data_IF_434363178597
#
_entry.id   IF_434363178597
#
_cell.length_a   1.000
_cell.length_b   1.000
_cell.length_c   1.000
_cell.angle_alpha   90.00
_cell.angle_beta   90.00
_cell.angle_gamma   90.00
#
_symmetry.space_group_name_H-M   'P 1'
#
loop_
_entity.id
_entity.type
_entity.pdbx_description
1 polymer ?
#
# COMPACT_ATOMS: atom_id res chain seq x y z
N UNK A 1 -57.93 22.67 -27.28
CA UNK A 1 -57.24 21.66 -26.76
C UNK A 1 -56.04 22.40 -25.66
N UNK A 2 -55.72 22.26 -24.12
CA UNK A 2 -55.36 22.57 -23.08
C UNK A 2 -54.59 21.56 -22.15
N UNK A 3 -53.70 21.17 -22.88
CA UNK A 3 -52.81 20.14 -22.24
C UNK A 3 -52.28 21.15 -20.72
N UNK A 4 -52.50 20.46 -19.79
CA UNK A 4 -52.32 21.29 -18.38
C UNK A 4 -50.92 21.15 -18.23
N UNK A 5 -50.04 22.02 -17.97
CA UNK A 5 -48.64 22.49 -17.73
C UNK A 5 -48.68 21.61 -15.82
N UNK A 6 -49.62 21.40 -15.48
CA UNK A 6 -49.65 21.23 -13.42
C UNK A 6 -48.70 19.77 -14.01
N UNK A 7 -48.55 18.75 -15.09
CA UNK A 7 -48.02 17.13 -14.84
C UNK A 7 -46.41 17.53 -15.38
N UNK A 8 -45.99 18.82 -15.47
CA UNK A 8 -44.57 19.07 -15.62
C UNK A 8 -43.79 19.01 -14.78
N UNK A 9 -44.08 19.56 -13.20
CA UNK A 9 -43.60 20.09 -12.34
C UNK A 9 -43.43 19.08 -11.35
N UNK A 10 -43.84 17.95 -11.70
CA UNK A 10 -44.17 16.85 -10.75
C UNK A 10 -42.32 15.70 -11.11
N UNK A 11 -42.29 15.65 -12.20
CA UNK A 11 -40.71 14.85 -12.79
C UNK A 11 -39.76 15.64 -12.43
N UNK A 12 -39.33 16.65 -12.38
CA UNK A 12 -38.25 17.42 -11.90
C UNK A 12 -38.12 17.38 -10.71
N UNK A 13 -39.10 17.17 -9.80
CA UNK A 13 -38.79 16.95 -8.30
C UNK A 13 -38.44 15.22 -7.67
N UNK A 14 -38.34 14.63 -8.69
CA UNK A 14 -37.91 13.48 -8.67
C UNK A 14 -36.37 13.30 -9.07
N UNK A 15 -35.38 13.92 -10.01
CA UNK A 15 -34.49 13.77 -10.14
C UNK A 15 -33.45 14.42 -8.87
N UNK A 16 -34.25 15.31 -7.99
CA UNK A 16 -33.22 15.77 -7.10
C UNK A 16 -32.74 15.01 -6.00
N UNK A 17 -34.01 13.89 -5.86
CA UNK A 17 -33.75 12.84 -4.57
C UNK A 17 -32.49 11.85 -4.80
N UNK A 18 -31.79 11.66 -5.70
CA UNK A 18 -30.75 11.01 -5.70
C UNK A 18 -29.68 11.68 -5.59
N UNK A 19 -29.71 12.28 -4.30
CA UNK A 19 -28.40 12.84 -3.73
C UNK A 19 -27.75 11.62 -3.00
N UNK A 20 -26.88 11.31 -3.68
CA UNK A 20 -25.66 9.72 -3.58
C UNK A 20 -25.41 9.77 -2.00
N UNK A 21 -26.48 8.88 -1.45
CA UNK A 21 -25.39 8.24 -0.22
C UNK A 21 -24.00 7.63 -1.08
N UNK A 22 -22.93 8.19 -0.30
CA UNK A 22 -21.59 8.05 -0.40
C UNK A 22 -21.34 6.75 0.76
N UNK A 23 -21.27 6.12 0.56
CA UNK A 23 -20.71 4.94 1.37
C UNK A 23 -19.83 5.51 2.37
N UNK A 24 -20.34 5.72 3.99
CA UNK A 24 -19.14 6.36 4.50
C UNK A 24 -17.61 5.15 4.65
N UNK A 25 -16.39 5.83 4.79
CA UNK A 25 -15.49 4.96 4.90
C UNK A 25 -15.42 4.44 6.25
N UNK A 26 -15.25 2.79 6.07
CA UNK A 26 -15.65 2.34 7.25
C UNK A 26 -14.03 1.56 7.75
N UNK A 27 -13.04 2.56 6.63
CA UNK A 27 -11.84 2.16 6.85
C UNK A 27 -10.77 3.24 7.93
N UNK A 28 -10.12 2.78 7.95
CA UNK A 28 -8.60 3.95 9.42
C UNK A 28 -7.81 4.39 8.24
N UNK A 29 -7.62 6.06 8.39
CA UNK A 29 -6.68 6.59 7.09
C UNK A 29 -5.54 6.53 7.55
N UNK A 30 -4.87 6.44 6.85
CA UNK A 30 -3.13 5.45 7.28
C UNK A 30 -2.64 7.44 7.23
N UNK A 31 -1.34 7.39 7.97
CA UNK A 31 -0.52 8.69 7.86
C UNK A 31 0.05 8.68 6.88
N UNK A 32 0.07 9.77 6.32
CA UNK A 32 0.36 10.47 4.39
C UNK A 32 1.57 10.49 4.70
N UNK A 33 2.52 10.30 4.91
CA UNK A 33 4.01 9.60 4.36
C UNK A 33 3.88 7.94 4.44
N UNK A 34 2.84 7.46 4.19
CA UNK A 34 2.37 6.58 3.79
C UNK A 34 1.91 6.28 2.96
N UNK A 35 2.54 6.98 1.80
CA UNK A 35 1.41 7.17 0.20
C UNK A 35 1.62 5.59 0.06
N UNK A 36 0.49 5.56 -0.79
CA UNK A 36 -0.14 4.32 -1.96
C UNK A 36 -0.10 3.12 -1.30
N UNK A 37 -0.48 2.52 0.62
CA UNK A 37 0.08 1.25 0.73
C UNK A 37 -0.82 0.37 0.09
N UNK A 38 0.22 -0.49 -0.55
CA UNK A 38 -0.16 -2.16 -1.38
C UNK A 38 -0.43 -2.97 0.13
N UNK A 39 0.27 -3.17 0.64
CA UNK A 39 0.40 -4.66 1.67
C UNK A 39 0.51 -4.44 3.23
N UNK A 40 -0.16 -5.11 3.68
CA UNK A 40 -0.67 -5.19 5.27
C UNK A 40 -0.28 -6.63 6.40
N UNK A 41 0.35 -6.28 7.09
CA UNK A 41 0.45 -7.74 8.23
C UNK A 41 0.24 -7.25 9.73
N UNK A 42 -0.15 -7.51 10.40
CA UNK A 42 -0.11 -7.28 11.81
C UNK A 42 1.25 -7.65 12.40
N UNK A 43 1.96 -7.16 13.51
CA UNK A 43 3.05 -7.63 13.89
C UNK A 43 3.14 -8.79 15.04
N UNK A 44 3.50 -9.70 14.56
CA UNK A 44 3.79 -10.98 15.17
C UNK A 44 4.64 -10.82 16.52
N UNK A 45 5.16 -9.29 16.69
CA UNK A 45 5.68 -9.90 18.19
C UNK A 45 5.12 -8.52 18.81
N UNK A 46 4.23 -7.51 18.39
CA UNK A 46 4.10 -6.37 19.04
C UNK A 46 2.18 -5.92 18.74
N UNK A 47 1.61 -6.64 19.49
CA UNK A 47 0.30 -6.38 19.94
C UNK A 47 -0.17 -4.80 19.46
N UNK A 48 -1.46 -4.90 18.10
CA UNK A 48 -1.73 -3.16 17.34
C UNK A 48 -0.44 -2.65 16.88
N UNK A 49 0.26 -3.11 16.46
CA UNK A 49 1.36 -2.96 15.56
C UNK A 49 1.34 -3.62 13.60
N UNK A 50 0.87 -2.74 12.94
CA UNK A 50 1.25 -3.73 11.74
C UNK A 50 2.26 -3.21 10.70
N UNK A 51 2.53 -3.47 10.15
CA UNK A 51 3.72 -3.87 8.90
C UNK A 51 3.38 -3.55 7.23
N UNK A 52 3.48 -2.01 6.46
CA UNK A 52 3.13 -2.00 5.48
C UNK A 52 4.19 -1.81 4.61
N UNK A 53 3.81 -1.34 3.23
CA UNK A 53 4.82 -0.41 2.20
C UNK A 53 4.31 0.69 1.12
N UNK A 54 4.49 1.47 0.74
CA UNK A 54 4.00 1.95 -0.71
C UNK A 54 4.01 1.02 -1.64
N UNK A 55 3.45 1.31 -2.62
CA UNK A 55 3.06 0.94 -3.86
C UNK A 55 4.51 1.31 -4.83
N UNK A 56 4.42 0.80 -5.97
CA UNK A 56 5.42 1.07 -6.86
C UNK A 56 5.40 2.60 -7.44
N UNK A 57 6.67 3.64 -7.43
CA UNK A 57 6.94 4.73 -7.74
C UNK A 57 7.24 5.49 -6.66
N UNK A 58 7.08 4.60 -5.36
CA UNK A 58 7.10 5.38 -4.06
C UNK A 58 8.76 4.94 -3.66
N UNK A 59 9.03 5.36 -2.54
CA UNK A 59 10.33 4.90 -2.08
C UNK A 59 10.38 3.45 -1.15
N UNK A 60 11.08 3.32 -1.25
CA UNK A 60 11.95 2.06 -0.61
C UNK A 60 11.97 1.79 1.23
N UNK A 61 11.15 1.99 1.51
CA UNK A 61 10.38 1.97 3.07
C UNK A 61 9.34 0.59 3.60
N UNK A 62 9.75 0.58 4.83
CA UNK A 62 9.08 -0.43 5.34
C UNK A 62 8.30 0.64 6.61
N UNK A 63 7.16 0.75 6.77
CA UNK A 63 5.85 1.47 7.55
C UNK A 63 5.93 0.92 8.95
N UNK A 64 5.64 1.34 10.14
CA UNK A 64 5.54 0.45 10.91
C UNK A 64 3.87 1.34 11.68
N UNK A 65 3.19 1.17 11.59
CA UNK A 65 1.64 1.83 12.07
C UNK A 65 0.82 1.25 13.17
N UNK A 66 0.09 2.18 13.84
CA UNK A 66 -0.88 1.47 14.85
C UNK A 66 -2.18 1.13 14.51
N UNK A 67 -3.22 1.06 15.00
CA UNK A 67 -4.46 0.47 14.73
C UNK A 67 -5.39 1.64 13.78
N UNK A 68 -4.95 2.98 14.48
CA UNK A 68 -5.59 3.79 14.36
C UNK A 68 -5.00 4.69 12.97
N UNK A 69 -3.72 3.97 12.30
CA UNK A 69 -3.52 4.09 11.21
C UNK A 69 -2.17 5.44 11.35
N UNK A 70 -1.83 5.69 12.62
CA UNK A 70 -0.37 6.25 12.50
C UNK A 70 0.55 5.78 12.70
N UNK A 71 1.69 6.49 11.53
CA UNK A 71 2.80 6.33 11.98
C UNK A 71 3.79 6.28 13.18
N UNK A 72 4.21 5.28 13.44
CA UNK A 72 5.32 4.89 14.83
C UNK A 72 6.78 4.39 14.34
N UNK A 73 7.27 4.06 13.36
CA UNK A 73 8.35 4.02 12.53
C UNK A 73 8.48 3.75 11.18
N UNK A 74 9.50 4.15 10.47
CA UNK A 74 9.92 3.96 9.12
C UNK A 74 11.45 4.08 9.24
N UNK A 75 10.99 2.47 8.17
CA UNK A 75 13.30 1.55 7.67
C UNK A 75 13.22 1.91 5.97
N UNK A 76 14.57 2.44 6.06
CA UNK A 76 14.38 2.65 4.43
C UNK A 76 15.25 0.67 4.30
N UNK A 77 14.90 -0.10 3.14
CA UNK A 77 15.00 -1.25 2.78
C UNK A 77 16.61 -1.43 2.36
N UNK A 78 17.40 -1.97 2.79
CA UNK A 78 19.13 -1.35 2.43
C UNK A 78 19.15 -2.41 0.79
N UNK A 79 20.08 -2.14 -0.24
CA UNK A 79 20.38 -2.58 -1.08
C UNK A 79 18.89 -3.19 -1.86
N UNK A 80 17.66 -2.57 -1.99
CA UNK A 80 16.60 -3.23 -2.66
C UNK A 80 16.03 -2.07 -2.96
N UNK A 81 15.51 -1.31 -4.22
CA UNK A 81 14.61 -0.48 -4.51
C UNK A 81 13.04 -0.77 -4.53
N UNK A 82 12.23 -0.43 -4.58
CA UNK A 82 10.80 -0.43 -4.60
C UNK A 82 10.37 -0.36 -6.63
N UNK A 83 10.59 -1.56 -7.00
CA UNK A 83 10.38 -1.74 -8.44
C UNK A 83 8.82 -1.93 -8.12
N UNK A 84 8.15 -2.64 -7.69
CA UNK A 84 6.98 -2.89 -7.73
C UNK A 84 6.33 -3.92 -6.49
N UNK A 85 6.33 -3.24 -5.61
CA UNK A 85 6.03 -3.97 -4.31
C UNK A 85 4.97 -4.06 -3.72
N UNK A 86 3.70 -5.03 -3.70
CA UNK A 86 2.45 -5.39 -3.70
C UNK A 86 2.32 -6.00 -2.15
N UNK A 87 2.96 -6.93 -1.57
CA UNK A 87 2.44 -7.72 -0.65
C UNK A 87 3.49 -7.83 0.34
N UNK A 88 3.00 -7.87 1.40
CA UNK A 88 3.62 -8.07 2.97
C UNK A 88 3.05 -9.12 4.14
N UNK A 89 4.48 -10.21 4.38
CA UNK A 89 3.65 -11.15 5.20
C UNK A 89 4.66 -11.60 5.95
N UNK A 90 4.47 -12.50 7.74
CA UNK A 90 4.89 -13.14 8.09
C UNK A 90 5.99 -14.22 7.42
N UNK A 91 7.31 -14.61 7.83
CA UNK A 91 8.63 -15.21 7.82
C UNK A 91 8.71 -15.99 8.87
N UNK A 92 9.27 -17.14 8.98
CA UNK A 92 10.06 -17.32 10.00
C UNK A 92 10.46 -16.50 10.92
N UNK A 93 10.84 -17.12 12.45
CA UNK A 93 12.05 -16.75 13.28
C UNK A 93 11.65 -14.48 13.62
N UNK A 94 10.23 -14.18 13.33
CA UNK A 94 9.82 -12.98 13.62
C UNK A 94 10.50 -12.24 12.01
N UNK A 95 10.69 -12.84 11.16
CA UNK A 95 11.28 -12.09 9.98
C UNK A 95 9.78 -11.56 9.26
N UNK A 96 10.28 -10.51 7.96
CA UNK A 96 9.22 -10.21 6.82
C UNK A 96 9.75 -10.78 5.78
N UNK A 97 8.39 -11.49 4.88
CA UNK A 97 8.23 -11.53 3.84
C UNK A 97 7.73 -10.64 3.11
N UNK A 98 8.61 -9.85 1.86
CA UNK A 98 8.16 -8.31 0.95
C UNK A 98 7.81 -8.84 -0.12
N UNK A 99 7.05 -8.76 -0.99
CA UNK A 99 7.05 -8.84 -2.30
C UNK A 99 7.14 -8.28 -3.12
N UNK A 100 8.14 -8.01 -3.88
CA UNK A 100 8.54 -7.27 -5.11
C UNK A 100 7.78 -7.81 -6.47
N UNK A 101 6.54 -8.38 -6.47
CA UNK A 101 5.72 -8.89 -7.50
C UNK A 101 4.57 -8.35 -8.46
N UNK A 102 4.53 -7.02 -8.15
CA UNK A 102 3.75 -6.45 -9.47
C UNK A 102 4.22 -6.53 -10.89
N UNK A 103 3.51 -6.51 -11.36
CA UNK A 103 3.82 -7.35 -13.21
C UNK A 103 2.34 -7.08 -14.22
N UNK A 104 1.55 -5.81 -13.65
CA UNK A 104 0.24 -5.27 -14.55
C UNK A 104 0.53 -5.95 -16.06
N UNK A 105 1.39 -5.50 -16.26
CA UNK A 105 1.63 -5.44 -17.96
C UNK A 105 2.27 -6.68 -18.44
N UNK A 106 2.80 -8.26 -17.56
CA UNK A 106 3.66 -8.71 -17.73
C UNK A 106 4.82 -8.99 -18.00
N UNK A 107 5.46 -7.85 -18.36
CA UNK A 107 6.84 -7.81 -18.98
C UNK A 107 8.03 -7.63 -17.73
N UNK A 108 8.05 -7.93 -16.51
CA UNK A 108 8.72 -7.59 -15.51
C UNK A 108 9.68 -9.12 -15.59
N UNK A 109 10.80 -9.86 -15.38
CA UNK A 109 11.75 -10.54 -14.86
C UNK A 109 12.15 -10.94 -13.98
N UNK A 110 11.94 -9.85 -13.55
CA UNK A 110 13.05 -9.91 -12.18
C UNK A 110 12.29 -9.39 -10.85
N UNK A 111 11.04 -10.22 -10.71
CA UNK A 111 10.26 -10.67 -9.05
C UNK A 111 11.02 -11.39 -8.94
N UNK A 112 10.81 -10.83 -7.00
CA UNK A 112 11.49 -11.38 -6.10
C UNK A 112 10.47 -11.32 -4.91
N UNK A 113 11.13 -12.24 -3.83
CA UNK A 113 10.34 -12.24 -2.47
C UNK A 113 11.48 -12.10 -1.75
N UNK A 114 11.39 -10.92 -1.13
CA UNK A 114 12.26 -10.61 -0.25
C UNK A 114 12.36 -10.69 1.17
N UNK A 115 13.67 -11.43 2.41
CA UNK A 115 13.35 -11.65 3.42
C UNK A 115 13.83 -10.94 3.90
N UNK A 116 13.59 -10.04 5.16
CA UNK A 116 13.76 -8.77 6.18
C UNK A 116 13.79 -9.40 7.74
N UNK A 117 14.38 -9.01 8.62
CA UNK A 117 13.93 -8.81 10.01
C UNK A 117 12.93 -7.59 10.02
N UNK A 118 12.15 -8.50 10.85
CA UNK A 118 11.26 -7.19 11.43
C UNK A 118 11.71 -6.03 12.51
N UNK A 119 12.05 -5.01 12.52
CA UNK A 119 12.45 -3.72 12.70
C UNK A 119 12.12 -3.68 14.55
N UNK A 120 12.34 -2.88 15.08
CA UNK A 120 11.40 -2.32 16.27
C UNK A 120 10.38 -1.32 15.47
N UNK A 121 9.45 -1.04 16.20
CA UNK A 121 8.29 -0.63 15.58
C UNK A 121 8.34 0.90 16.15
N UNK A 122 9.25 1.20 17.53
CA UNK A 122 9.26 2.41 17.72
C UNK A 122 10.01 3.19 17.83
N UNK A 123 11.75 2.86 16.80
CA UNK A 123 12.51 3.80 16.92
C UNK A 123 12.45 4.89 16.06
N UNK A 124 11.80 5.11 15.58
CA UNK A 124 11.22 6.24 14.81
C UNK A 124 11.66 6.75 13.23
N UNK A 125 13.11 6.20 13.18
CA UNK A 125 13.38 6.04 11.52
C UNK A 125 15.17 5.52 11.81
N UNK A 126 15.01 4.56 10.62
CA UNK A 126 16.20 3.36 10.63
C UNK A 126 15.90 2.79 9.22
N UNK A 127 17.28 2.41 8.79
CA UNK A 127 17.47 1.46 8.06
C UNK A 127 17.08 -0.59 8.61
N UNK A 128 17.05 -0.91 7.31
CA UNK A 128 16.22 -2.50 7.62
C UNK A 128 17.99 -2.90 6.89
N UNK A 129 18.75 -4.06 7.21
CA UNK A 129 19.55 -4.55 6.70
C UNK A 129 19.11 -5.51 5.35
N UNK A 130 20.22 -5.27 3.80
CA UNK A 130 20.13 -6.10 2.99
C UNK A 130 19.26 -7.63 3.53
N UNK A 131 17.93 -7.53 2.59
CA UNK A 131 16.99 -8.62 2.72
C UNK A 131 18.04 -10.19 2.03
N UNK A 132 17.90 -11.10 2.01
CA UNK A 132 18.27 -12.50 1.78
C UNK A 132 17.03 -12.54 0.99
N UNK A 133 17.42 -13.28 -0.54
CA UNK A 133 17.27 -13.49 -1.81
C UNK A 133 16.92 -12.18 -2.80
N UNK A 134 17.12 -10.64 -2.18
CA UNK A 134 17.48 -9.87 -3.17
C UNK A 134 18.66 -9.88 -4.35
N UNK A 135 18.42 -9.76 -5.42
CA UNK A 135 19.59 -9.74 -6.26
C UNK A 135 20.34 -9.31 -6.34
N UNK A 136 22.05 -9.36 -6.48
CA UNK A 136 23.31 -8.69 -6.29
C UNK A 136 23.22 -7.26 -6.83
N UNK A 137 23.08 -6.90 -7.65
CA UNK A 137 22.66 -6.21 -8.72
C UNK A 137 21.72 -5.06 -9.01
N UNK A 138 20.76 -4.56 -8.01
CA UNK A 138 20.02 -3.52 -8.26
C UNK A 138 20.22 -2.18 -9.02
N UNK A 139 20.86 -2.30 -10.07
CA UNK A 139 20.88 -1.97 -11.20
C UNK A 139 19.75 -2.23 -12.54
N UNK A 140 18.71 -1.56 -12.13
CA UNK A 140 17.16 -1.22 -12.77
C UNK A 140 17.42 -1.66 -14.36
N UNK A 141 17.51 -2.69 -14.96
CA UNK A 141 17.26 -2.86 -16.73
C UNK A 141 16.39 -2.38 -17.13
N UNK A 142 16.23 -1.28 -17.09
CA UNK A 142 15.21 -0.69 -17.79
C UNK A 142 15.37 -0.88 -19.22
N UNK A 143 14.72 -1.71 -19.46
CA UNK A 143 14.63 -2.57 -21.08
C UNK A 143 13.14 -1.69 -21.38
N UNK A 144 13.58 -0.50 -22.03
CA UNK A 144 12.73 0.07 -23.19
C UNK A 144 13.01 -1.05 -24.20
N UNK A 145 11.89 -1.56 -24.48
CA UNK A 145 11.86 -2.65 -25.73
C UNK A 145 11.19 -2.95 -26.71
N UNK A 146 10.39 -2.12 -27.59
CA UNK A 146 9.50 -2.75 -28.47
C UNK A 146 7.92 -3.09 -28.06
#
# INVERSE_FOLDING_TARGET
MSVSTARLLSIALLALAACASRPSPTGVAVDPQVDEPSGLVASATHPGVYWTHGDSGNGNWLFAIDAEGKLLARYRVAATENVDWEDIAHAEQGRLWLGDIGNNDSGRRDLAVHRLPAPDPRAGVGQVARPLGAPADCKGHSSNGA
#
